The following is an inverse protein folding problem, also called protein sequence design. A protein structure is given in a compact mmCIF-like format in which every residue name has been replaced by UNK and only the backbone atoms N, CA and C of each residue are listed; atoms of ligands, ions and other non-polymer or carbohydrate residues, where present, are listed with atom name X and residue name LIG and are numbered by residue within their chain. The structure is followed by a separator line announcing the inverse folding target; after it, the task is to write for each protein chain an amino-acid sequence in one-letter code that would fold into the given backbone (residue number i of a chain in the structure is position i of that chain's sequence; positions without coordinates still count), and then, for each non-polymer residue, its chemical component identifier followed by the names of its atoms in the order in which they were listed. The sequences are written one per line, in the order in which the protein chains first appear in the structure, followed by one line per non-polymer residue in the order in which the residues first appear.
data_IF_450273739116
#
_entry.id   IF_450273739116
#
_cell.length_a   1.000
_cell.length_b   1.000
_cell.length_c   1.000
_cell.angle_alpha   90.00
_cell.angle_beta   90.00
_cell.angle_gamma   90.00
#
_symmetry.space_group_name_H-M   'P 1'
#
loop_
_entity.id
_entity.type
_entity.pdbx_description
1 polymer ?
#
# COMPACT_ATOMS: atom_id res chain seq x y z
N UNK A 1 -7.82 17.13 -44.23
CA UNK A 1 -9.32 17.91 -44.55
C UNK A 1 -8.76 19.17 -44.07
N UNK A 2 -9.22 20.20 -44.68
CA UNK A 2 -9.83 21.51 -44.00
C UNK A 2 -11.26 21.73 -43.42
N UNK A 3 -11.82 21.93 -42.36
CA UNK A 3 -13.36 22.06 -41.97
C UNK A 3 -13.78 22.66 -43.56
N UNK A 4 -13.30 23.38 -44.53
CA UNK A 4 -13.93 23.66 -45.85
C UNK A 4 -14.12 22.91 -46.65
N UNK A 5 -13.27 21.93 -46.86
CA UNK A 5 -12.98 20.90 -47.63
C UNK A 5 -13.90 19.60 -47.83
N UNK A 6 -14.43 19.51 -45.84
CA UNK A 6 -14.78 18.22 -45.55
C UNK A 6 -16.24 18.89 -46.00
N UNK A 7 -16.41 19.73 -46.16
CA UNK A 7 -17.92 20.91 -46.39
C UNK A 7 -18.34 20.51 -47.64
N UNK A 8 -17.54 20.81 -48.47
CA UNK A 8 -17.50 20.82 -50.38
C UNK A 8 -17.86 19.69 -50.84
N UNK A 9 -17.04 18.33 -50.61
CA UNK A 9 -16.88 17.40 -51.06
C UNK A 9 -18.13 16.37 -50.42
N UNK A 10 -18.97 16.49 -49.23
CA UNK A 10 -19.76 15.30 -48.63
C UNK A 10 -21.49 15.79 -49.23
N UNK A 11 -21.71 16.92 -49.99
CA UNK A 11 -23.02 16.92 -50.97
C UNK A 11 -23.50 17.60 -49.73
N UNK A 12 -23.78 17.98 -48.68
CA UNK A 12 -24.45 18.71 -47.53
C UNK A 12 -24.84 19.90 -48.05
N UNK A 13 -25.43 19.90 -49.23
CA UNK A 13 -26.53 21.09 -49.10
C UNK A 13 -26.99 22.20 -48.14
N UNK A 14 -27.19 21.45 -47.19
CA UNK A 14 -27.87 22.22 -46.17
C UNK A 14 -26.60 23.29 -45.41
N UNK A 15 -25.87 23.07 -44.73
CA UNK A 15 -24.97 23.69 -43.55
C UNK A 15 -23.98 24.84 -44.74
N UNK A 16 -23.21 24.23 -45.40
CA UNK A 16 -22.97 25.41 -46.63
C UNK A 16 -23.64 26.46 -47.26
N UNK A 17 -24.72 26.33 -47.71
CA UNK A 17 -25.59 27.07 -47.84
C UNK A 17 -26.22 28.18 -47.15
N UNK A 18 -26.27 27.49 -45.64
CA UNK A 18 -26.76 28.05 -44.28
C UNK A 18 -25.29 28.92 -43.85
N UNK A 19 -24.28 29.10 -44.32
CA UNK A 19 -23.20 29.50 -43.70
C UNK A 19 -22.92 30.64 -45.07
N UNK A 20 -23.04 30.41 -46.25
CA UNK A 20 -23.51 31.15 -47.41
C UNK A 20 -24.18 32.01 -46.87
N UNK A 21 -25.48 31.86 -46.37
CA UNK A 21 -26.58 33.40 -46.42
C UNK A 21 -26.11 33.34 -44.67
N UNK A 22 -25.58 33.27 -44.12
CA UNK A 22 -25.16 33.97 -42.77
C UNK A 22 -24.33 34.81 -42.91
N UNK A 23 -23.06 34.48 -43.58
CA UNK A 23 -21.74 34.99 -44.31
C UNK A 23 -22.69 36.14 -45.25
N UNK A 24 -23.17 35.62 -46.22
CA UNK A 24 -23.94 37.19 -46.91
C UNK A 24 -25.04 37.86 -45.75
N UNK A 25 -25.59 37.33 -45.12
CA UNK A 25 -26.15 38.20 -44.32
C UNK A 25 -25.53 39.16 -43.17
N UNK A 26 -23.88 38.53 -42.81
CA UNK A 26 -23.45 39.46 -42.25
C UNK A 26 -22.75 40.32 -42.72
N UNK A 27 -22.15 39.91 -44.66
CA UNK A 27 -21.63 41.03 -45.65
C UNK A 27 -22.70 41.93 -46.20
N UNK A 28 -23.85 41.39 -46.19
CA UNK A 28 -24.90 42.50 -45.97
C UNK A 28 -25.13 43.71 -45.41
N UNK A 29 -24.66 43.49 -43.94
CA UNK A 29 -24.71 44.60 -43.16
C UNK A 29 -23.84 44.75 -42.58
N UNK A 30 -22.53 44.87 -43.67
CA UNK A 30 -21.79 45.87 -43.90
C UNK A 30 -21.28 46.95 -44.96
N UNK A 31 -22.40 46.36 -46.14
CA UNK A 31 -22.50 46.98 -47.16
C UNK A 31 -23.70 47.86 -47.42
N UNK A 32 -25.12 47.79 -46.44
CA UNK A 32 -26.20 48.89 -46.50
C UNK A 32 -25.98 50.41 -45.81
N UNK A 33 -26.52 50.72 -45.80
CA UNK A 33 -26.81 52.42 -46.19
C UNK A 33 -28.29 52.51 -45.41
N UNK A 34 -29.01 51.00 -45.14
CA UNK A 34 -29.77 51.01 -44.46
C UNK A 34 -30.10 51.88 -42.87
N UNK A 35 -31.15 52.35 -42.31
CA UNK A 35 -31.30 52.97 -41.23
C UNK A 35 -31.32 51.77 -40.01
N UNK A 36 -30.55 51.85 -39.02
CA UNK A 36 -30.68 50.82 -37.91
C UNK A 36 -32.42 50.12 -37.26
N UNK A 37 -33.22 50.89 -37.86
CA UNK A 37 -34.51 50.26 -36.97
C UNK A 37 -35.10 49.60 -38.51
N UNK A 38 -34.81 49.64 -39.85
CA UNK A 38 -35.39 49.14 -40.94
C UNK A 38 -34.55 47.25 -40.86
N UNK A 39 -33.19 47.67 -40.20
CA UNK A 39 -32.63 46.62 -40.55
C UNK A 39 -33.47 45.72 -39.33
N UNK A 40 -33.31 46.28 -38.35
CA UNK A 40 -34.08 45.66 -37.07
C UNK A 40 -35.47 44.71 -37.30
N UNK A 41 -36.47 45.54 -38.36
CA UNK A 41 -37.70 45.03 -38.82
C UNK A 41 -37.13 43.99 -39.52
N UNK A 42 -36.75 43.66 -40.57
CA UNK A 42 -36.20 42.84 -41.10
C UNK A 42 -35.64 41.54 -40.52
N UNK A 43 -34.41 41.92 -39.64
CA UNK A 43 -34.68 40.58 -38.69
C UNK A 43 -35.83 40.45 -37.73
N UNK A 44 -36.69 40.59 -37.53
CA UNK A 44 -37.98 40.20 -36.35
C UNK A 44 -38.50 39.69 -37.20
N UNK A 45 -38.88 39.98 -38.77
CA UNK A 45 -39.57 39.17 -39.56
C UNK A 45 -38.93 37.97 -39.77
N UNK A 46 -37.94 37.43 -40.20
CA UNK A 46 -37.29 36.08 -40.55
C UNK A 46 -36.68 35.12 -38.97
N UNK A 47 -37.56 35.50 -37.87
CA UNK A 47 -37.34 34.77 -36.56
C UNK A 47 -38.66 33.53 -37.19
N UNK A 48 -38.26 32.60 -37.85
CA UNK A 48 -38.60 30.93 -37.53
C UNK A 48 -38.09 30.43 -36.60
N UNK A 49 -38.84 29.97 -35.75
CA UNK A 49 -38.40 29.35 -34.57
C UNK A 49 -37.75 28.07 -34.90
N UNK A 50 -36.29 28.54 -34.49
CA UNK A 50 -35.08 26.99 -35.05
C UNK A 50 -35.84 25.69 -34.17
N UNK A 51 -35.92 24.99 -35.61
CA UNK A 51 -36.38 22.99 -35.57
C UNK A 51 -35.31 22.91 -34.45
N UNK A 52 -35.78 21.88 -33.20
CA UNK A 52 -35.14 21.47 -32.05
C UNK A 52 -33.39 20.97 -32.92
N UNK A 53 -33.59 20.75 -34.12
CA UNK A 53 -32.23 20.08 -34.55
C UNK A 53 -31.34 21.40 -34.81
N UNK A 54 -31.98 22.09 -35.46
CA UNK A 54 -31.00 23.04 -35.55
C UNK A 54 -30.54 24.09 -33.75
N UNK A 55 -31.18 23.95 -32.84
CA UNK A 55 -30.98 24.08 -31.70
C UNK A 55 -29.91 23.49 -31.11
N UNK A 56 -30.50 22.20 -31.61
CA UNK A 56 -28.80 21.51 -31.25
C UNK A 56 -27.61 21.41 -31.97
N UNK A 57 -27.50 21.85 -33.04
CA UNK A 57 -26.70 21.80 -33.99
C UNK A 57 -25.82 23.40 -33.36
N UNK A 58 -26.79 24.11 -32.71
CA UNK A 58 -26.00 25.74 -32.62
C UNK A 58 -25.41 25.47 -31.27
N UNK A 59 -26.17 24.95 -29.95
CA UNK A 59 -25.60 24.41 -28.73
C UNK A 59 -23.99 23.73 -29.49
N UNK A 60 -24.20 22.67 -29.82
CA UNK A 60 -22.99 21.57 -30.07
C UNK A 60 -21.86 22.39 -31.31
N UNK A 61 -21.61 23.40 -31.60
CA UNK A 61 -20.89 24.81 -32.03
C UNK A 61 -20.46 25.43 -31.13
N UNK A 62 -21.25 25.98 -30.12
CA UNK A 62 -21.58 27.32 -29.09
C UNK A 62 -20.44 26.16 -28.27
N UNK A 63 -20.39 25.05 -28.09
CA UNK A 63 -19.78 24.36 -27.08
C UNK A 63 -18.16 23.66 -27.55
N UNK A 64 -18.08 23.83 -28.81
CA UNK A 64 -17.38 23.30 -29.81
C UNK A 64 -16.17 25.01 -30.08
N UNK A 65 -16.18 25.91 -29.95
CA UNK A 65 -16.03 26.99 -30.02
C UNK A 65 -15.69 28.03 -29.22
N UNK A 66 -16.32 27.36 -27.78
CA UNK A 66 -15.99 27.80 -26.53
C UNK A 66 -14.37 27.18 -25.56
N UNK A 67 -13.47 26.53 -26.92
CA UNK A 67 -12.52 26.29 -26.04
C UNK A 67 -11.81 26.35 -27.17
N UNK A 68 -10.37 26.36 -26.65
CA UNK A 68 -9.44 26.66 -27.41
C UNK A 68 -8.93 25.37 -28.75
N UNK A 69 -8.79 25.96 -30.12
CA UNK A 69 -8.39 24.93 -31.19
C UNK A 69 -7.71 24.99 -31.33
N UNK A 70 -7.38 23.70 -31.58
CA UNK A 70 -5.81 23.00 -32.04
C UNK A 70 -5.79 22.37 -33.37
N UNK A 71 -4.99 22.87 -34.17
CA UNK A 71 -4.68 22.12 -35.91
C UNK A 71 -4.12 21.01 -35.61
N UNK A 72 -5.04 19.94 -35.97
CA UNK A 72 -4.27 18.40 -35.75
C UNK A 72 -3.97 17.77 -37.20
N UNK A 73 -2.98 16.95 -37.38
CA UNK A 73 -3.02 15.81 -38.64
C UNK A 73 -3.01 14.44 -38.04
N UNK A 74 -4.35 13.71 -38.24
CA UNK A 74 -4.15 12.46 -38.28
C UNK A 74 -3.43 11.38 -39.32
N UNK A 75 -2.45 10.60 -39.15
CA UNK A 75 -2.21 9.57 -39.88
C UNK A 75 -1.93 8.33 -39.73
N UNK A 76 -2.10 7.70 -40.74
CA UNK A 76 -2.15 6.18 -40.10
C UNK A 76 -1.22 5.62 -41.26
N UNK A 77 0.25 4.82 -40.78
CA UNK A 77 0.35 3.49 -41.95
C UNK A 77 0.30 2.64 -41.24
N UNK A 78 0.14 1.61 -41.89
CA UNK A 78 0.12 0.22 -41.69
C UNK A 78 0.96 -0.86 -42.40
N UNK A 79 2.41 -1.39 -41.84
CA UNK A 79 3.09 -2.05 -42.71
C UNK A 79 3.10 -3.73 -41.86
N UNK A 80 2.94 -4.34 -42.91
CA UNK A 80 2.64 -6.04 -42.69
C UNK A 80 3.39 -6.97 -43.69
N UNK A 81 3.26 -8.13 -43.61
CA UNK A 81 3.90 -9.13 -44.34
C UNK A 81 3.36 -9.05 -45.93
N UNK A 82 2.26 -8.90 -45.87
CA UNK A 82 1.16 -8.93 -47.36
C UNK A 82 0.43 -7.56 -47.39
N UNK A 83 0.09 -7.53 -48.97
CA UNK A 83 -0.30 -5.80 -48.67
C UNK A 83 -2.12 -6.48 -48.63
N UNK A 84 -2.65 -6.92 -48.93
CA UNK A 84 -4.15 -7.48 -48.25
C UNK A 84 -4.25 -7.20 -47.07
N UNK A 85 -3.19 -7.96 -45.94
CA UNK A 85 -2.90 -8.40 -44.37
C UNK A 85 -2.73 -6.14 -44.13
N UNK A 86 -2.17 -5.72 -44.49
CA UNK A 86 -2.02 -4.12 -44.36
C UNK A 86 -3.36 -3.73 -44.72
N UNK A 87 -4.07 -3.38 -45.62
CA UNK A 87 -4.99 -2.92 -46.21
C UNK A 87 -6.41 -3.65 -45.00
N UNK A 88 -6.36 -4.87 -44.48
CA UNK A 88 -7.45 -5.11 -43.95
C UNK A 88 -7.47 -4.34 -42.21
N UNK A 89 -6.13 -4.55 -41.78
CA UNK A 89 -5.63 -3.52 -40.81
C UNK A 89 -5.76 -2.09 -40.59
N UNK A 90 -5.80 -1.54 -41.99
CA UNK A 90 -6.15 -0.23 -41.59
C UNK A 90 -7.29 0.08 -41.80
N UNK A 91 -8.10 -0.86 -42.48
CA UNK A 91 -9.54 -0.93 -42.54
C UNK A 91 -10.96 -1.03 -41.26
N UNK A 92 -10.10 -2.03 -40.23
CA UNK A 92 -10.41 -2.20 -39.00
C UNK A 92 -9.87 -0.72 -38.25
N UNK A 93 -8.51 -0.15 -38.47
CA UNK A 93 -8.08 0.57 -37.58
C UNK A 93 -8.95 2.07 -37.80
N UNK A 94 -9.57 2.28 -38.96
CA UNK A 94 -10.13 3.39 -39.65
C UNK A 94 -11.60 3.07 -39.38
N UNK A 95 -12.56 2.06 -39.25
CA UNK A 95 -13.84 1.57 -39.05
C UNK A 95 -13.96 2.25 -37.10
N UNK A 96 -12.65 1.43 -36.58
CA UNK A 96 -12.91 2.62 -35.05
C UNK A 96 -13.05 3.56 -35.12
N UNK A 97 -12.73 4.76 -35.73
CA UNK A 97 -13.07 6.01 -35.91
C UNK A 97 -14.87 6.17 -36.18
N UNK A 98 -15.84 5.23 -36.63
CA UNK A 98 -17.24 5.28 -36.71
C UNK A 98 -17.70 5.85 -35.52
N UNK A 99 -17.07 5.48 -34.67
CA UNK A 99 -17.82 5.85 -32.93
C UNK A 99 -18.10 7.09 -33.03
N UNK A 100 -16.94 7.82 -33.39
CA UNK A 100 -17.04 9.45 -33.05
C UNK A 100 -17.95 10.36 -34.56
N UNK A 101 -18.56 9.13 -35.50
CA UNK A 101 -19.15 10.31 -36.38
C UNK A 101 -20.72 10.33 -36.01
N UNK A 102 -21.24 11.57 -35.73
CA UNK A 102 -22.43 12.06 -35.89
C UNK A 102 -23.14 12.28 -37.44
N UNK A 103 -24.04 10.96 -38.00
CA UNK A 103 -24.28 11.01 -39.45
C UNK A 103 -25.59 11.56 -39.23
N UNK A 104 -26.54 12.26 -38.78
CA UNK A 104 -27.83 13.07 -38.62
C UNK A 104 -27.68 14.58 -38.74
N UNK A 105 -26.35 15.09 -38.19
CA UNK A 105 -26.56 16.81 -37.54
C UNK A 105 -25.21 16.98 -37.27
N UNK A 106 -24.37 16.07 -36.79
CA UNK A 106 -22.62 16.39 -36.80
C UNK A 106 -21.37 16.14 -37.45
N UNK A 107 -20.39 16.32 -37.26
CA UNK A 107 -19.40 16.12 -37.77
C UNK A 107 -19.04 14.62 -38.03
N UNK A 108 -18.04 13.73 -38.99
CA UNK A 108 -17.56 12.73 -39.06
C UNK A 108 -16.18 12.51 -39.39
N UNK A 109 -15.83 11.68 -39.41
CA UNK A 109 -14.16 11.51 -39.76
C UNK A 109 -14.16 10.71 -41.40
N UNK A 110 -13.54 11.03 -42.03
CA UNK A 110 -13.47 11.02 -43.38
C UNK A 110 -11.87 10.24 -43.78
N UNK A 111 -11.76 9.28 -44.04
CA UNK A 111 -9.99 8.70 -44.45
C UNK A 111 -10.17 9.30 -45.64
N UNK A 112 -8.68 9.68 -46.40
CA UNK A 112 -8.23 10.54 -47.01
C UNK A 112 -7.50 9.29 -47.76
N UNK A 113 -7.10 8.68 -48.58
CA UNK A 113 -6.13 7.73 -48.93
C UNK A 113 -5.52 8.85 -50.29
N UNK A 114 -4.16 8.71 -49.67
CA UNK A 114 -3.22 9.59 -50.57
C UNK A 114 -2.82 9.24 -52.27
N UNK A 115 -2.34 9.66 -53.11
CA UNK A 115 -1.88 9.66 -54.51
C UNK A 115 -0.40 8.40 -54.40
N UNK A 116 0.31 9.77 -53.28
CA UNK A 116 1.69 9.13 -53.00
C UNK A 116 1.92 9.14 -51.57
N UNK A 117 2.19 7.61 -50.96
CA UNK A 117 1.98 7.01 -49.69
C UNK A 117 3.16 7.08 -49.51
N UNK A 118 4.52 7.40 -50.16
CA UNK A 118 5.69 7.90 -49.60
C UNK A 118 6.08 8.75 -48.44
N UNK A 119 5.27 10.21 -49.47
CA UNK A 119 5.21 11.14 -47.94
C UNK A 119 3.98 11.70 -47.07
N UNK A 120 3.48 10.56 -47.04
CA UNK A 120 2.79 10.32 -45.92
C UNK A 120 3.81 9.60 -44.46
N UNK A 121 4.76 8.76 -45.27
CA UNK A 121 5.43 7.58 -44.29
C UNK A 121 6.65 8.72 -44.15
N UNK A 122 7.27 9.70 -44.90
CA UNK A 122 7.95 11.07 -44.87
C UNK A 122 7.15 11.71 -43.96
N UNK A 123 6.53 12.21 -43.83
CA UNK A 123 5.53 13.37 -42.47
C UNK A 123 5.51 12.57 -41.12
N UNK A 124 5.08 10.82 -41.02
CA UNK A 124 4.92 10.74 -39.91
C UNK A 124 6.27 10.04 -39.61
N UNK A 125 7.28 10.25 -40.07
CA UNK A 125 8.95 9.69 -39.45
C UNK A 125 9.32 10.75 -39.13
N UNK A 126 9.44 12.24 -39.82
CA UNK A 126 9.94 13.24 -39.46
C UNK A 126 8.71 13.92 -38.65
N UNK A 127 7.95 13.72 -38.62
CA UNK A 127 6.61 14.85 -37.68
C UNK A 127 6.49 15.69 -38.65
N UNK A 128 6.37 16.02 -39.73
CA UNK A 128 5.66 17.24 -40.63
C UNK A 128 4.61 17.69 -40.82
N UNK A 129 4.63 18.84 -39.93
CA UNK A 129 2.67 19.06 -40.30
C UNK A 129 2.44 18.85 -41.66
N UNK A 130 1.32 18.78 -41.86
CA UNK A 130 0.83 18.68 -43.41
C UNK A 130 -0.67 20.20 -43.48
N UNK A 131 -0.56 21.04 -43.84
CA UNK A 131 -1.52 22.02 -43.66
C UNK A 131 -2.89 21.75 -43.95
N UNK A 132 -2.31 20.60 -45.76
CA UNK A 132 -3.73 20.50 -46.39
C UNK A 132 -4.17 19.73 -45.93
N UNK A 133 -4.33 18.75 -44.64
CA UNK A 133 -5.14 17.39 -43.89
C UNK A 133 -5.18 17.86 -42.57
N UNK A 134 -5.22 19.38 -42.28
CA UNK A 134 -5.12 19.44 -41.07
C UNK A 134 -7.22 19.62 -40.67
N UNK A 135 -6.79 19.09 -39.28
CA UNK A 135 -8.41 19.40 -38.69
C UNK A 135 -8.47 20.30 -37.73
N UNK A 136 -9.46 20.92 -37.07
CA UNK A 136 -9.53 21.43 -36.07
C UNK A 136 -10.31 20.90 -35.05
N UNK A 137 -9.55 20.19 -34.03
CA UNK A 137 -10.08 19.76 -32.85
C UNK A 137 -9.90 21.04 -31.46
N UNK A 138 -11.43 21.01 -30.89
CA UNK A 138 -10.46 21.29 -29.43
C UNK A 138 -10.34 20.84 -28.39
N UNK A 139 -9.55 21.54 -27.03
CA UNK A 139 -8.57 20.21 -26.51
C UNK A 139 -9.22 19.19 -26.33
N UNK A 140 -11.05 19.20 -25.77
CA UNK A 140 -11.87 17.92 -24.94
C UNK A 140 -12.02 16.56 -26.08
N UNK A 141 -12.27 17.64 -27.78
CA UNK A 141 -12.44 16.43 -28.82
C UNK A 141 -10.89 15.63 -28.91
N UNK A 142 -9.81 16.58 -28.83
CA UNK A 142 -8.40 15.63 -29.15
C UNK A 142 -7.98 14.52 -28.22
N UNK A 143 -8.46 15.00 -26.78
CA UNK A 143 -8.19 14.02 -25.93
C UNK A 143 -9.18 12.68 -25.72
N UNK A 144 -10.37 12.70 -26.67
CA UNK A 144 -11.16 11.89 -26.93
C UNK A 144 -11.07 10.89 -28.30
N UNK A 145 -9.74 11.45 -29.04
CA UNK A 145 -9.40 10.82 -30.03
C UNK A 145 -8.14 10.28 -29.80
N UNK A 146 -7.29 11.04 -29.01
CA UNK A 146 -6.26 10.56 -28.74
C UNK A 146 -6.18 10.34 -27.07
N UNK A 147 -6.31 9.27 -26.33
CA UNK A 147 -6.06 9.20 -24.99
C UNK A 147 -5.00 8.26 -24.63
N UNK A 148 -4.08 8.17 -23.38
CA UNK A 148 -3.14 7.09 -23.17
C UNK A 148 -3.75 6.00 -22.88
N UNK A 149 -3.35 4.65 -22.93
CA UNK A 149 -4.55 3.81 -22.13
C UNK A 149 -4.13 3.61 -20.46
N UNK A 150 -4.77 2.70 -19.64
CA UNK A 150 -5.17 2.99 -18.46
C UNK A 150 -3.85 2.10 -17.92
N UNK A 151 -3.70 2.33 -16.79
CA UNK A 151 -2.48 1.33 -16.25
C UNK A 151 -3.23 -0.04 -15.80
N UNK A 152 -4.75 -0.31 -15.76
CA UNK A 152 -5.21 -1.58 -16.20
C UNK A 152 -5.17 -2.26 -17.02
N UNK A 153 -5.42 -1.12 -17.96
CA UNK A 153 -5.07 -1.77 -19.32
C UNK A 153 -3.71 -2.70 -19.86
N UNK A 154 -4.38 -4.05 -20.50
CA UNK A 154 -3.15 -4.45 -20.71
C UNK A 154 -2.60 -3.91 -22.59
N UNK A 155 -1.46 -3.68 -22.58
CA UNK A 155 -1.33 -3.07 -23.57
C UNK A 155 0.37 -3.53 -23.91
N UNK A 156 0.39 -4.20 -25.24
CA UNK A 156 1.94 -5.00 -26.01
C UNK A 156 2.44 -3.84 -26.24
N UNK A 157 3.94 -3.72 -25.29
CA UNK A 157 4.85 -2.84 -26.04
C UNK A 157 4.54 -1.50 -25.14
N UNK A 158 3.86 -1.35 -23.91
CA UNK A 158 3.86 -0.29 -23.06
C UNK A 158 4.79 -0.72 -21.93
N UNK A 159 5.98 0.28 -21.26
CA UNK A 159 6.02 -0.10 -20.54
C UNK A 159 5.69 0.91 -19.59
N UNK A 160 5.03 0.45 -18.36
CA UNK A 160 4.29 1.53 -17.36
C UNK A 160 5.41 1.89 -16.39
N UNK A 161 5.31 3.19 -16.67
CA UNK A 161 6.55 3.67 -15.14
C UNK A 161 5.51 3.59 -13.95
N UNK A 162 5.99 2.56 -13.10
CA UNK A 162 5.59 2.48 -11.55
C UNK A 162 5.83 3.45 -11.02
N UNK A 163 6.55 4.42 -11.12
CA UNK A 163 7.25 5.47 -10.59
C UNK A 163 7.71 6.86 -10.92
N UNK A 164 7.96 7.99 -10.72
CA UNK A 164 8.99 8.40 -10.82
C UNK A 164 9.80 8.31 -11.24
N UNK A 165 10.41 8.49 -12.35
CA UNK A 165 12.54 8.11 -12.06
C UNK A 165 13.07 9.77 -11.83
N UNK A 166 13.78 9.94 -10.45
CA UNK A 166 14.34 11.19 -10.52
C UNK A 166 15.47 10.93 -9.84
N UNK A 167 16.83 11.98 -9.89
CA UNK A 167 17.89 11.76 -9.35
C UNK A 167 17.87 11.67 -7.97
N UNK A 168 19.10 11.26 -7.49
CA UNK A 168 18.79 10.91 -5.76
C UNK A 168 18.93 12.70 -5.12
N UNK A 169 18.77 12.82 -3.93
CA UNK A 169 18.90 13.84 -3.75
C UNK A 169 20.41 14.35 -3.49
N UNK A 170 20.84 15.59 -3.40
CA UNK A 170 22.11 16.00 -3.76
C UNK A 170 22.87 15.85 -2.58
N UNK A 171 22.14 15.55 -1.29
CA UNK A 171 22.58 15.38 0.43
C UNK A 171 23.00 13.84 0.40
N UNK A 172 22.87 12.90 -0.86
CA UNK A 172 22.87 11.73 -0.27
C UNK A 172 23.85 10.43 0.55
N UNK A 173 23.89 10.63 1.16
CA UNK A 173 25.05 9.88 2.34
C UNK A 173 25.86 9.32 1.08
N UNK A 174 27.64 9.02 2.18
CA UNK A 174 28.12 8.37 1.04
C UNK A 174 28.31 7.35 1.61
N UNK A 175 27.96 6.96 3.02
CA UNK A 175 28.44 5.93 4.13
C UNK A 175 27.20 5.90 4.80
N UNK A 176 26.95 4.48 5.31
CA UNK A 176 25.55 3.95 5.90
C UNK A 176 25.03 2.48 5.17
N UNK A 177 24.06 1.81 5.33
CA UNK A 177 23.65 0.99 4.51
C UNK A 177 23.01 1.34 3.58
N UNK A 178 23.06 0.14 2.59
CA UNK A 178 22.58 0.59 1.32
C UNK A 178 21.03 0.02 1.22
N UNK A 179 20.77 1.25 0.48
CA UNK A 179 19.13 0.77 0.68
C UNK A 179 18.52 0.20 -0.76
N UNK A 180 18.92 0.75 -1.46
CA UNK A 180 18.92 0.05 -3.50
C UNK A 180 20.19 0.78 -4.27
N UNK A 181 19.56 0.81 -5.73
CA UNK A 181 20.62 1.85 -6.44
C UNK A 181 19.34 2.62 -7.23
N UNK A 182 19.83 3.74 -7.65
CA UNK A 182 19.48 4.86 -8.81
C UNK A 182 19.98 5.06 -9.91
N UNK A 183 19.26 4.38 -10.64
CA UNK A 183 19.64 4.63 -12.25
C UNK A 183 18.76 5.96 -12.85
N UNK A 184 19.57 7.10 -13.21
CA UNK A 184 18.95 8.18 -13.57
C UNK A 184 19.79 8.90 -14.60
N UNK A 185 19.13 8.53 -15.77
CA UNK A 185 20.14 8.96 -16.89
C UNK A 185 21.56 8.35 -17.71
N UNK A 186 21.64 7.13 -17.21
CA UNK A 186 22.66 6.40 -17.05
C UNK A 186 23.28 6.47 -15.99
N UNK A 187 23.18 7.20 -15.02
CA UNK A 187 24.24 7.51 -13.97
C UNK A 187 23.69 6.58 -12.88
N UNK A 188 24.36 5.53 -12.35
CA UNK A 188 24.27 4.85 -11.07
C UNK A 188 24.71 5.23 -9.78
N UNK A 189 23.72 5.58 -8.83
CA UNK A 189 24.61 6.40 -7.33
C UNK A 189 23.72 5.19 -6.72
N UNK A 190 24.54 4.97 -5.69
CA UNK A 190 23.77 4.16 -4.36
C UNK A 190 23.09 5.02 -3.54
N UNK A 191 21.84 4.10 -3.59
CA UNK A 191 20.84 4.85 -1.71
C UNK A 191 21.46 4.43 -0.91
N UNK A 192 21.75 5.41 0.15
CA UNK A 192 22.03 5.02 1.65
C UNK A 192 21.31 5.57 2.73
N UNK A 193 21.20 5.11 3.48
CA UNK A 193 20.76 5.59 5.15
C UNK A 193 21.80 5.77 5.88
N UNK A 194 21.43 7.02 7.06
CA UNK A 194 22.87 7.11 7.69
C UNK A 194 22.03 6.29 9.34
N UNK A 195 23.38 5.98 10.13
CA UNK A 195 22.67 4.93 11.43
C UNK A 195 22.16 5.82 12.10
N UNK A 196 22.41 7.07 12.11
CA UNK A 196 21.09 8.32 13.12
C UNK A 196 19.79 7.98 12.45
N UNK A 197 19.77 8.24 11.58
CA UNK A 197 18.41 8.18 10.66
C UNK A 197 17.62 6.58 10.93
N UNK A 198 18.19 5.54 10.94
CA UNK A 198 17.90 4.17 11.66
C UNK A 198 17.10 4.08 12.61
N UNK A 199 17.19 5.30 13.44
CA UNK A 199 16.89 5.12 14.61
C UNK A 199 15.24 6.10 14.37
N UNK A 200 15.00 6.26 13.35
CA UNK A 200 13.29 6.75 13.12
C UNK A 200 12.85 5.83 12.42
N UNK A 201 12.72 4.23 13.08
CA UNK A 201 11.64 3.03 12.25
C UNK A 201 11.67 3.39 10.44
N UNK A 202 11.39 2.50 9.77
CA UNK A 202 11.57 2.47 9.15
C UNK A 202 9.64 1.48 8.89
N UNK A 203 9.19 1.96 7.66
CA UNK A 203 7.55 0.93 7.26
C UNK A 203 7.79 0.70 5.91
N UNK A 204 8.11 -0.56 5.60
CA UNK A 204 7.92 -1.24 4.55
C UNK A 204 6.26 -1.52 3.72
N UNK A 205 5.81 -1.17 2.76
CA UNK A 205 4.71 -1.33 1.71
C UNK A 205 4.99 -1.91 0.72
N UNK A 206 4.28 -3.10 0.28
CA UNK A 206 3.99 -3.90 -1.26
C UNK A 206 3.45 -4.90 -0.97
N UNK A 207 2.97 -5.24 -2.32
CA UNK A 207 2.29 -6.15 -2.67
C UNK A 207 3.06 -7.64 -2.56
N UNK A 208 2.56 -8.71 -1.99
CA UNK A 208 3.31 -10.01 -2.33
C UNK A 208 4.08 -9.99 -3.78
N UNK A 209 5.26 -10.69 -3.20
CA UNK A 209 6.12 -11.10 -4.67
C UNK A 209 6.94 -9.64 -4.94
N UNK A 210 7.31 -8.25 -4.43
CA UNK A 210 7.06 -7.28 -4.76
C UNK A 210 9.00 -6.88 -3.97
N UNK A 211 9.15 -7.88 -3.57
CA UNK A 211 10.68 -7.75 -2.62
C UNK A 211 10.74 -7.69 -1.25
N UNK A 212 9.82 -7.33 -0.80
CA UNK A 212 9.93 -6.91 0.80
C UNK A 212 10.67 -7.20 1.50
N UNK A 213 10.79 -9.01 1.57
CA UNK A 213 11.41 -9.88 2.32
C UNK A 213 12.86 -10.07 1.78
N UNK A 214 13.44 -9.70 0.43
CA UNK A 214 14.77 -9.47 -0.17
C UNK A 214 15.45 -8.05 0.40
N UNK A 215 14.40 -6.84 0.75
CA UNK A 215 14.95 -5.91 1.01
C UNK A 215 15.23 -6.22 2.35
N UNK A 216 14.68 -6.89 3.47
CA UNK A 216 14.57 -6.94 4.36
C UNK A 216 15.96 -7.85 5.01
N UNK A 217 15.90 -8.68 3.93
CA UNK A 217 17.22 -9.75 4.01
C UNK A 217 18.70 -9.03 3.80
N UNK A 218 18.77 -8.03 2.61
CA UNK A 218 19.65 -7.32 2.22
C UNK A 218 20.25 -6.35 3.58
N UNK A 219 19.78 -5.61 4.39
CA UNK A 219 19.88 -4.78 5.24
C UNK A 219 20.03 -5.48 6.26
N UNK A 220 19.60 -7.07 6.91
CA UNK A 220 19.97 -7.85 7.86
C UNK A 220 21.44 -8.27 7.34
N UNK A 221 22.29 -8.40 6.44
CA UNK A 221 23.32 -9.13 5.98
C UNK A 221 24.29 -8.22 6.12
N UNK A 222 23.97 -6.94 5.81
CA UNK A 222 24.52 -5.77 6.20
C UNK A 222 24.72 -5.34 7.02
N UNK A 223 23.81 -5.24 8.19
CA UNK A 223 24.15 -5.60 9.84
C UNK A 223 25.40 -6.57 10.52
N UNK A 224 24.84 -7.59 9.90
CA UNK A 224 26.03 -8.86 10.22
C UNK A 224 26.80 -8.67 10.14
N UNK A 225 27.69 -8.29 8.58
CA UNK A 225 29.05 -8.19 7.72
C UNK A 225 29.42 -6.92 8.64
N UNK A 226 28.90 -5.75 9.25
CA UNK A 226 28.88 -4.58 9.48
C UNK A 226 29.66 -4.81 11.36
N UNK A 227 29.15 -6.32 11.51
CA UNK A 227 29.48 -6.16 12.67
C UNK A 227 28.35 -5.69 13.83
N UNK A 228 27.42 -5.28 13.76
CA UNK A 228 26.18 -4.68 14.05
C UNK A 228 25.57 -5.97 15.10
N UNK A 229 25.09 -5.94 15.89
CA UNK A 229 23.74 -6.66 16.78
C UNK A 229 22.72 -6.22 16.07
N UNK A 230 21.77 -7.17 16.28
CA UNK A 230 19.90 -6.79 15.39
C UNK A 230 19.17 -7.93 16.30
N UNK A 231 17.99 -8.20 16.07
CA UNK A 231 16.72 -9.03 16.10
C UNK A 231 15.99 -8.71 14.90
N UNK A 232 15.70 -10.25 14.50
CA UNK A 232 14.69 -10.81 13.66
C UNK A 232 13.73 -11.19 14.21
N UNK A 233 12.58 -10.59 14.04
CA UNK A 233 11.42 -11.44 14.37
C UNK A 233 10.73 -11.84 13.19
N UNK A 234 10.42 -13.25 12.91
CA UNK A 234 9.66 -13.43 11.78
C UNK A 234 8.64 -14.84 12.38
N UNK A 235 7.39 -14.32 11.80
CA UNK A 235 5.95 -14.97 11.30
C UNK A 235 5.93 -16.11 10.93
N UNK A 236 6.67 -16.17 9.76
CA UNK A 236 6.83 -17.20 8.77
C UNK A 236 7.85 -18.35 8.74
N UNK A 237 9.10 -17.53 9.23
CA UNK A 237 10.20 -18.57 9.28
C UNK A 237 11.18 -18.52 8.37
N UNK A 238 10.97 -18.65 7.12
CA UNK A 238 11.96 -18.13 6.14
C UNK A 238 13.07 -17.13 5.84
N UNK A 239 12.54 -15.65 6.47
CA UNK A 239 13.45 -14.85 6.69
C UNK A 239 14.23 -15.11 7.74
N UNK A 240 14.30 -15.93 8.65
CA UNK A 240 15.40 -16.26 9.64
C UNK A 240 15.68 -17.33 9.68
N UNK A 241 15.63 -17.98 8.96
CA UNK A 241 16.38 -19.15 8.15
C UNK A 241 17.50 -18.47 7.30
N UNK A 242 17.41 -17.90 6.44
CA UNK A 242 17.81 -16.74 5.46
C UNK A 242 19.26 -15.29 6.53
N UNK A 243 18.58 -15.23 7.58
CA UNK A 243 19.00 -14.39 8.47
C UNK A 243 20.24 -15.46 9.04
N UNK A 244 19.60 -16.32 9.73
CA UNK A 244 21.23 -17.49 10.09
C UNK A 244 22.38 -17.74 8.94
N UNK A 245 21.42 -17.75 7.37
CA UNK A 245 22.83 -18.69 6.66
C UNK A 245 23.23 -17.00 6.34
N UNK A 246 23.14 -15.65 6.66
CA UNK A 246 24.02 -15.24 6.52
C UNK A 246 25.63 -14.45 7.94
N UNK A 247 25.23 -15.43 9.02
CA UNK A 247 25.90 -15.43 9.33
C UNK A 247 27.49 -16.13 9.29
N UNK A 248 28.29 -15.42 9.69
CA UNK A 248 29.65 -15.42 9.25
C UNK A 248 30.46 -16.24 10.89
N UNK A 249 31.03 -17.60 10.46
CA UNK A 249 31.45 -18.63 10.98
C UNK A 249 32.64 -18.05 12.59
N UNK A 250 32.54 -16.86 12.61
CA UNK A 250 33.33 -15.57 13.84
C UNK A 250 32.36 -15.35 14.44
N UNK A 251 31.41 -15.22 14.25
CA UNK A 251 29.91 -14.27 14.98
C UNK A 251 29.25 -15.56 15.18
N UNK A 252 29.17 -16.98 15.32
CA UNK A 252 28.45 -18.21 15.36
C UNK A 252 27.95 -18.07 16.97
N UNK A 253 29.42 -17.93 17.65
CA UNK A 253 28.62 -17.95 19.80
C UNK A 253 28.40 -16.41 19.21
N UNK A 254 27.73 -15.19 18.38
CA UNK A 254 26.88 -14.28 19.00
C UNK A 254 25.52 -14.54 18.53
N UNK A 255 25.10 -15.40 17.92
CA UNK A 255 23.79 -16.18 17.56
C UNK A 255 22.52 -16.56 18.83
N UNK A 256 22.03 -15.52 18.81
CA UNK A 256 20.52 -16.59 19.84
C UNK A 256 19.54 -17.21 18.96
N UNK A 257 19.32 -18.43 18.58
CA UNK A 257 18.27 -18.74 17.66
C UNK A 257 17.05 -19.05 18.48
N UNK A 258 15.95 -18.20 18.84
CA UNK A 258 14.75 -18.75 18.90
C UNK A 258 13.51 -19.57 18.56
N UNK A 259 13.64 -20.75 18.69
CA UNK A 259 12.40 -21.25 17.62
C UNK A 259 11.69 -22.34 18.45
N UNK A 260 10.31 -21.72 18.59
CA UNK A 260 9.65 -22.32 19.92
C UNK A 260 9.55 -24.09 19.47
N UNK A 261 9.25 -24.37 17.95
CA UNK A 261 9.01 -25.57 16.96
C UNK A 261 10.36 -26.68 17.28
N UNK A 262 11.60 -26.16 18.12
CA UNK A 262 12.65 -27.02 18.79
C UNK A 262 11.90 -27.61 19.94
N UNK A 263 11.25 -28.64 19.95
CA UNK A 263 10.86 -29.17 21.44
C UNK A 263 11.71 -29.76 22.25
N UNK A 264 12.70 -30.17 21.90
CA UNK A 264 13.89 -31.37 22.16
C UNK A 264 14.90 -30.32 22.90
N UNK A 265 15.15 -28.90 22.83
CA UNK A 265 15.71 -28.15 23.56
C UNK A 265 14.94 -26.41 23.05
N UNK A 266 14.35 -26.80 24.20
CA UNK A 266 13.36 -25.45 24.29
C UNK A 266 14.37 -24.35 24.89
N UNK A 267 14.63 -22.93 24.19
CA UNK A 267 15.18 -22.22 24.82
C UNK A 267 14.50 -21.55 25.81
N UNK A 268 14.80 -21.27 27.03
CA UNK A 268 13.83 -20.88 28.12
C UNK A 268 13.47 -19.10 28.64
N UNK A 269 12.52 -18.88 28.54
CA UNK A 269 12.03 -18.02 28.57
C UNK A 269 10.66 -17.46 29.56
N UNK A 270 11.72 -17.22 31.05
CA UNK A 270 11.22 -16.84 31.98
C UNK A 270 9.56 -15.45 32.02
N UNK A 271 9.00 -15.03 31.44
CA UNK A 271 7.56 -14.20 31.71
C UNK A 271 7.66 -13.26 32.74
N UNK A 272 8.11 -14.36 34.07
CA UNK A 272 8.18 -13.33 35.29
C UNK A 272 9.19 -13.10 36.27
N UNK A 273 10.47 -13.50 35.10
CA UNK A 273 12.10 -12.98 35.50
C UNK A 273 12.20 -11.78 35.79
N UNK A 274 12.70 -11.16 36.84
CA UNK A 274 13.34 -9.90 37.19
C UNK A 274 14.66 -9.45 38.16
N UNK A 275 15.02 -8.63 37.66
CA UNK A 275 16.35 -8.24 38.61
C UNK A 275 16.21 -7.70 39.63
N UNK A 276 15.53 -6.44 39.76
CA UNK A 276 15.00 -5.60 40.70
C UNK A 276 13.89 -5.16 41.05
N UNK A 277 13.29 -4.63 42.24
CA UNK A 277 11.54 -4.97 42.90
C UNK A 277 10.99 -3.90 41.63
N UNK A 278 11.80 -2.87 40.81
CA UNK A 278 10.98 -1.65 40.49
C UNK A 278 10.26 -2.67 38.97
N UNK A 279 11.61 -3.64 38.86
CA UNK A 279 11.24 -4.44 37.17
C UNK A 279 10.30 -5.50 37.61
N UNK A 280 10.13 -5.99 38.84
CA UNK A 280 8.67 -6.75 39.09
C UNK A 280 7.62 -6.08 39.39
N UNK A 281 7.49 -4.57 39.24
CA UNK A 281 6.25 -4.15 38.97
C UNK A 281 6.15 -3.91 37.74
N UNK A 282 6.71 -3.64 37.01
CA UNK A 282 6.90 -3.21 35.52
C UNK A 282 6.22 -4.50 34.53
N UNK A 283 7.53 -5.90 34.96
CA UNK A 283 6.87 -6.87 34.76
C UNK A 283 5.20 -7.43 34.76
N UNK A 284 4.89 -7.29 35.72
CA UNK A 284 3.51 -7.32 36.37
C UNK A 284 2.22 -6.96 35.18
N UNK A 285 2.51 -5.70 35.04
CA UNK A 285 2.00 -4.14 34.05
C UNK A 285 2.00 -4.61 33.10
N UNK A 286 3.03 -5.18 32.23
CA UNK A 286 3.46 -5.62 31.08
C UNK A 286 2.57 -6.98 30.42
N UNK A 287 2.75 -7.79 31.98
CA UNK A 287 1.93 -9.00 31.51
C UNK A 287 0.31 -9.22 31.80
N UNK A 288 -0.12 -7.74 32.37
CA UNK A 288 -1.67 -7.32 32.23
C UNK A 288 -1.91 -6.63 31.44
N UNK A 289 -1.04 -6.14 30.44
CA UNK A 289 -1.41 -5.69 29.33
C UNK A 289 -1.20 -5.88 28.29
N UNK A 290 -0.66 -7.48 28.10
CA UNK A 290 -0.36 -8.82 26.81
C UNK A 290 -1.95 -9.34 27.23
N UNK A 291 -2.38 -9.61 28.35
CA UNK A 291 -3.53 -10.33 28.80
C UNK A 291 -4.54 -9.14 28.10
N UNK A 292 -4.64 -7.99 28.45
CA UNK A 292 -5.73 -7.48 28.19
C UNK A 292 -5.68 -7.42 26.36
N UNK A 293 -4.43 -6.83 25.51
CA UNK A 293 -4.62 -6.93 24.31
C UNK A 293 -5.44 -8.57 23.63
N UNK A 294 -4.89 -9.57 24.15
CA UNK A 294 -5.24 -10.87 24.18
C UNK A 294 -6.42 -11.07 24.33
N UNK A 295 -7.28 -10.47 25.27
CA UNK A 295 -8.22 -10.94 25.53
C UNK A 295 -9.49 -9.84 25.73
N UNK A 296 -9.18 -8.59 25.47
CA UNK A 296 -10.16 -7.37 25.68
C UNK A 296 -10.83 -7.40 27.42
N UNK A 297 -9.77 -7.47 28.33
CA UNK A 297 -10.19 -8.20 29.80
C UNK A 297 -11.25 -6.65 29.98
N UNK A 298 -11.18 -5.51 29.76
CA UNK A 298 -11.93 -4.31 29.83
C UNK A 298 -13.38 -4.85 29.78
N UNK A 299 -13.45 -5.68 28.36
CA UNK A 299 -14.91 -6.12 27.78
C UNK A 299 -15.32 -7.17 29.17
N UNK A 300 -14.41 -8.20 28.99
CA UNK A 300 -14.40 -9.65 29.41
C UNK A 300 -13.54 -10.21 30.96
N UNK A 301 -12.95 -8.83 31.35
CA UNK A 301 -12.28 -9.35 32.65
C UNK A 301 -12.83 -8.76 33.76
N UNK A 302 -12.82 -7.27 33.68
CA UNK A 302 -12.32 -6.44 35.17
C UNK A 302 -11.76 -5.79 35.48
N UNK A 303 -11.74 -5.03 36.72
CA UNK A 303 -10.93 -5.01 37.82
C UNK A 303 -10.40 -6.48 38.37
N UNK A 304 -11.38 -7.13 38.38
CA UNK A 304 -11.20 -8.54 38.99
C UNK A 304 -10.50 -9.26 38.72
N UNK A 305 -10.36 -9.54 37.33
CA UNK A 305 -9.30 -10.46 37.19
C UNK A 305 -8.25 -9.99 36.92
N UNK A 306 -7.76 -8.89 36.81
CA UNK A 306 -6.48 -7.70 37.18
C UNK A 306 -5.80 -7.65 38.79
N UNK A 307 -6.85 -7.61 39.51
CA UNK A 307 -6.78 -8.19 40.74
C UNK A 307 -5.85 -9.09 41.30
N UNK A 308 -6.60 -10.56 41.06
CA UNK A 308 -6.53 -11.55 40.97
C UNK A 308 -5.13 -12.24 40.54
N UNK A 309 -5.00 -11.69 39.06
CA UNK A 309 -3.58 -12.31 38.44
C UNK A 309 -2.82 -11.12 38.74
N UNK A 310 -3.06 -9.95 39.46
CA UNK A 310 -1.43 -9.14 39.50
C UNK A 310 -1.15 -9.59 41.36
N UNK A 311 -1.96 -10.01 42.08
CA UNK A 311 -1.76 -10.72 43.46
C UNK A 311 -0.89 -12.10 43.32
N UNK A 312 -1.48 -12.95 42.68
CA UNK A 312 -0.93 -14.37 41.84
C UNK A 312 0.15 -14.43 41.48
N UNK A 313 0.26 -13.43 40.74
CA UNK A 313 2.12 -12.62 40.03
C UNK A 313 2.85 -12.41 41.43
N UNK A 314 2.04 -11.33 42.17
CA UNK A 314 3.26 -10.85 43.11
C UNK A 314 3.57 -11.91 44.12
N UNK A 315 2.51 -13.00 44.66
CA UNK A 315 2.88 -13.92 45.38
C UNK A 315 4.00 -15.16 45.23
N UNK A 316 3.82 -15.37 43.78
CA UNK A 316 4.75 -16.18 43.24
C UNK A 316 6.02 -15.48 43.12
N UNK A 317 6.31 -14.00 42.36
CA UNK A 317 7.44 -13.71 42.32
C UNK A 317 8.15 -13.10 43.52
N UNK A 318 7.92 -13.25 44.35
CA UNK A 318 8.18 -12.73 46.04
C UNK A 318 9.20 -14.00 46.12
N UNK A 319 9.04 -14.88 45.91
CA UNK A 319 10.17 -16.37 46.61
C UNK A 319 10.48 -17.09 45.20
N UNK A 320 11.10 -16.67 44.40
CA UNK A 320 12.33 -17.25 43.06
C UNK A 320 11.87 -18.69 43.53
N UNK A 321 12.78 -19.11 44.35
CA UNK A 321 13.84 -20.11 45.08
C UNK A 321 12.36 -21.27 44.34
N UNK A 322 11.33 -21.34 44.68
CA UNK A 322 10.63 -22.39 44.67
C UNK A 322 9.55 -22.48 44.06
N UNK A 323 9.93 -21.42 42.86
CA UNK A 323 8.82 -21.68 41.20
C UNK A 323 8.47 -20.29 40.98
N UNK A 324 8.25 -19.44 40.53
CA UNK A 324 8.35 -18.18 40.02
C UNK A 324 8.12 -17.73 38.32
N UNK A 325 7.32 -18.92 37.76
CA UNK A 325 6.87 -19.04 36.47
C UNK A 325 5.40 -18.47 36.19
N UNK A 326 4.84 -18.28 34.84
CA UNK A 326 3.50 -18.37 34.55
C UNK A 326 3.02 -19.53 35.07
N UNK A 327 3.21 -20.94 34.79
CA UNK A 327 2.55 -21.66 34.87
C UNK A 327 2.22 -22.25 36.46
N UNK A 328 2.85 -21.59 37.71
CA UNK A 328 2.76 -21.35 38.93
C UNK A 328 1.21 -20.66 39.09
N UNK A 329 0.72 -19.77 38.38
CA UNK A 329 -0.07 -18.75 38.93
C UNK A 329 -1.44 -19.58 38.74
N UNK A 330 -1.76 -19.96 37.54
CA UNK A 330 -3.21 -21.67 38.22
C UNK A 330 -2.86 -22.39 39.64
N UNK A 331 -1.61 -22.63 40.12
CA UNK A 331 -1.51 -23.90 41.00
C UNK A 331 -1.74 -22.54 42.45
N UNK A 332 -1.62 -21.66 42.47
CA UNK A 332 -1.55 -19.96 43.44
C UNK A 332 -2.90 -20.03 43.73
N UNK A 333 -3.89 -19.99 42.55
CA UNK A 333 -5.45 -19.62 42.58
C UNK A 333 -5.91 -21.27 42.81
N UNK A 334 -5.71 -22.62 42.66
CA UNK A 334 -6.94 -23.76 42.73
C UNK A 334 -6.08 -24.35 43.92
N UNK A 335 -4.95 -24.45 44.21
CA UNK A 335 -4.25 -25.08 45.69
C UNK A 335 -3.88 -24.60 46.44
N UNK A 336 -4.53 -24.67 47.61
CA UNK A 336 -4.50 -23.82 49.10
C UNK A 336 -3.14 -24.16 49.38
N UNK A 337 -2.95 -25.66 49.71
CA UNK A 337 -1.35 -26.12 50.16
C UNK A 337 -0.35 -25.13 49.80
N UNK A 338 -0.16 -25.55 48.31
CA UNK A 338 0.66 -24.69 47.64
C UNK A 338 1.22 -22.96 48.03
N UNK A 339 -0.92 -22.41 48.18
CA UNK A 339 -0.47 -20.53 48.27
C UNK A 339 -0.29 -20.41 49.88
N UNK A 340 -0.80 -21.46 50.73
CA UNK A 340 -0.22 -21.19 51.83
C UNK A 340 1.41 -21.37 52.43
N UNK A 341 2.04 -22.04 51.18
CA UNK A 341 3.12 -22.52 51.27
C UNK A 341 3.91 -21.12 50.53
N UNK A 342 3.55 -20.75 50.07
CA UNK A 342 3.82 -19.06 48.93
C UNK A 342 3.74 -18.28 50.13
N UNK A 343 2.62 -17.90 51.02
CA UNK A 343 2.24 -16.85 51.71
C UNK A 343 3.18 -16.77 52.75
N UNK A 344 3.40 -18.06 53.73
CA UNK A 344 4.69 -17.87 54.39
C UNK A 344 6.32 -17.36 54.09
N UNK A 345 6.43 -17.27 52.71
CA UNK A 345 7.62 -16.84 52.22
C UNK A 345 7.41 -15.48 51.75
N UNK A 346 6.31 -15.03 51.50
CA UNK A 346 6.33 -13.63 50.96
C UNK A 346 6.43 -12.49 52.34
N UNK A 347 6.96 -11.31 51.61
CA UNK A 347 7.57 -10.21 52.35
C UNK A 347 6.86 -8.98 52.48
N UNK A 348 5.98 -9.04 51.20
CA UNK A 348 5.02 -7.74 50.98
C UNK A 348 4.05 -8.37 51.70
N UNK A 349 3.58 -7.33 52.36
CA UNK A 349 2.37 -7.33 53.71
C UNK A 349 0.83 -7.17 52.66
N UNK A 350 0.75 -6.73 51.67
CA UNK A 350 -0.21 -6.51 51.20
C UNK A 350 -0.99 -7.21 49.83
N UNK A 351 0.62 -7.96 49.46
CA UNK A 351 -0.01 -9.45 48.72
C UNK A 351 -0.46 -10.68 49.84
N UNK A 352 0.20 -10.54 51.02
CA UNK A 352 -0.57 -11.86 51.91
C UNK A 352 -1.96 -11.30 52.75
N UNK A 353 -1.94 -9.56 53.09
CA UNK A 353 -3.58 -8.82 53.38
C UNK A 353 -4.52 -9.73 52.75
N UNK A 354 -4.36 -9.07 51.15
CA UNK A 354 -5.12 -9.72 50.24
C UNK A 354 -5.31 -11.25 49.86
N UNK A 355 -4.46 -11.97 50.41
CA UNK A 355 -4.92 -13.38 50.06
C UNK A 355 -5.59 -13.80 51.66
N UNK A 356 -5.05 -13.39 52.53
CA UNK A 356 -5.74 -13.82 53.71
C UNK A 356 -7.40 -13.06 54.21
N UNK A 357 -6.93 -12.09 53.52
CA UNK A 357 -8.47 -11.16 53.99
C UNK A 357 -9.32 -10.85 53.17
N UNK A 358 -9.12 -10.37 51.84
CA UNK A 358 -9.68 -10.32 51.05
C UNK A 358 -10.30 -11.18 49.97
N UNK A 359 -9.67 -12.22 49.66
CA UNK A 359 -9.77 -13.28 48.61
C UNK A 359 -10.80 -13.88 49.47
N UNK A 360 -10.81 -14.05 50.82
CA UNK A 360 -11.35 -15.08 52.05
C UNK A 360 -13.03 -14.39 52.26
N UNK A 361 -12.75 -13.20 52.19
CA UNK A 361 -14.31 -12.87 52.83
C UNK A 361 -15.06 -12.51 51.91
N UNK A 362 -14.59 -11.83 50.35
CA UNK A 362 -15.58 -12.13 49.63
C UNK A 362 -16.09 -13.11 49.19
N UNK A 363 -16.81 -14.12 50.23
CA UNK A 363 -17.57 -15.31 49.89
C UNK A 363 -16.80 -16.84 50.22
N UNK A 364 -15.47 -16.35 51.25
CA UNK A 364 -14.51 -17.40 51.86
C UNK A 364 -14.25 -17.85 50.13
N UNK A 365 -14.04 -19.46 49.80
CA UNK A 365 -13.79 -20.76 49.27
C UNK A 365 -15.01 -20.33 48.09
N UNK A 366 -15.60 -19.46 47.85
CA UNK A 366 -16.60 -19.58 47.13
C UNK A 366 -16.06 -18.58 45.51
N UNK A 367 -15.90 -16.94 46.05
CA UNK A 367 -15.51 -16.00 45.83
C UNK A 367 -13.96 -16.66 44.70
N UNK A 368 -13.21 -17.15 45.07
CA UNK A 368 -12.06 -18.14 44.94
C UNK A 368 -12.56 -18.80 43.89
N UNK A 369 -13.12 -19.39 44.13
CA UNK A 369 -13.49 -20.79 43.23
C UNK A 369 -14.46 -20.31 42.01
N UNK A 370 -15.33 -19.14 41.86
CA UNK A 370 -15.32 -18.42 40.99
C UNK A 370 -14.54 -17.88 39.79
N UNK A 371 -13.42 -17.09 40.59
CA UNK A 371 -12.33 -16.56 39.74
C UNK A 371 -11.45 -17.45 39.44
N UNK A 372 -11.15 -18.65 39.64
CA UNK A 372 -10.06 -19.52 39.08
C UNK A 372 -10.23 -19.66 37.58
N UNK A 373 -11.60 -20.42 37.43
CA UNK A 373 -12.16 -20.96 35.67
C UNK A 373 -11.88 -19.75 34.95
N UNK A 374 -11.89 -18.65 35.46
CA UNK A 374 -12.03 -17.30 34.90
C UNK A 374 -10.62 -17.23 34.84
N UNK A 375 -9.82 -17.08 35.05
CA UNK A 375 -8.57 -16.81 34.84
C UNK A 375 -7.53 -17.67 34.21
N UNK A 376 -8.11 -19.51 34.76
CA UNK A 376 -7.01 -20.20 34.28
C UNK A 376 -7.41 -20.30 32.80
N UNK A 377 -8.57 -19.84 32.51
CA UNK A 377 -9.08 -20.27 30.75
C UNK A 377 -8.15 -19.37 30.09
N UNK A 378 -7.65 -18.02 30.67
CA UNK A 378 -6.93 -17.63 29.82
C UNK A 378 -5.17 -17.69 30.10
N UNK A 379 -5.00 -18.41 30.94
CA UNK A 379 -3.37 -19.43 30.94
C UNK A 379 -3.42 -20.54 29.87
N UNK A 380 -4.59 -21.19 30.16
CA UNK A 380 -4.44 -22.39 29.28
C UNK A 380 -4.05 -22.70 27.97
N UNK A 381 -4.08 -21.31 27.16
CA UNK A 381 -3.69 -21.79 26.19
C UNK A 381 -1.94 -22.09 25.84
N UNK A 382 -1.86 -20.87 26.78
CA UNK A 382 -0.27 -21.26 27.03
C UNK A 382 0.83 -22.15 27.53
N UNK A 383 -0.29 -22.58 28.76
CA UNK A 383 -0.07 -23.68 29.38
C UNK A 383 0.29 -25.29 29.59
N UNK A 384 -0.98 -25.08 28.48
CA UNK A 384 -1.21 -26.80 27.87
C UNK A 384 -0.94 -27.02 26.47
N UNK A 385 -0.06 -25.98 25.89
CA UNK A 385 0.55 -26.10 24.95
C UNK A 385 1.98 -27.13 25.17
N UNK A 386 2.06 -28.08 24.35
CA UNK A 386 3.37 -28.72 24.27
C UNK A 386 4.48 -28.03 23.65
N UNK A 387 4.69 -26.93 23.20
CA UNK A 387 5.47 -26.73 22.47
C UNK A 387 6.06 -25.46 23.45
N UNK A 388 4.83 -24.25 23.83
CA UNK A 388 4.69 -23.14 24.89
C UNK A 388 5.52 -23.39 26.02
N UNK A 389 4.77 -24.59 26.45
CA UNK A 389 4.31 -24.97 28.24
C UNK A 389 6.77 -24.62 28.50
N UNK A 390 7.47 -26.11 27.63
CA UNK A 390 8.63 -26.32 28.03
C UNK A 390 9.22 -24.81 28.68
N UNK A 391 9.05 -23.86 27.52
CA UNK A 391 9.87 -22.33 27.41
C UNK A 391 9.41 -21.82 28.36
N UNK A 392 7.89 -21.12 28.91
CA UNK A 392 7.69 -20.37 29.77
C UNK A 392 7.77 -21.26 31.36
N UNK A 393 7.81 -22.43 32.00
CA UNK A 393 8.01 -23.02 32.54
C UNK A 393 9.42 -22.98 33.59
N UNK A 394 10.45 -22.55 32.53
CA UNK A 394 11.79 -22.83 33.10
C UNK A 394 11.70 -21.54 34.13
N UNK A 395 12.73 -21.69 35.37
CA UNK A 395 12.98 -20.53 36.37
C UNK A 395 13.55 -19.67 35.74
N UNK A 396 14.75 -19.89 34.58
CA UNK A 396 15.84 -18.94 34.44
C UNK A 396 15.43 -18.67 33.05
N UNK A 397 15.78 -17.70 32.18
CA UNK A 397 15.85 -17.49 31.23
C UNK A 397 17.01 -17.51 30.47
N UNK A 398 17.32 -18.55 29.04
CA UNK A 398 18.33 -18.31 28.70
C UNK A 398 19.13 -17.52 28.08
N UNK A 399 19.01 -16.73 27.47
CA UNK A 399 19.37 -14.79 27.76
C UNK A 399 18.62 -14.07 27.78
N UNK A 400 19.60 -12.52 28.29
CA UNK A 400 18.97 -11.60 28.81
C UNK A 400 18.99 -10.44 27.68
N UNK A 401 17.65 -10.03 27.36
CA UNK A 401 17.69 -8.74 26.25
C UNK A 401 18.80 -8.18 26.33
N UNK A 402 18.72 -7.54 27.53
CA UNK A 402 19.76 -6.14 27.62
C UNK A 402 21.29 -6.24 27.08
N UNK A 403 21.64 -7.47 28.02
CA UNK A 403 23.20 -7.81 27.72
C UNK A 403 22.99 -8.26 26.55
N UNK A 404 21.92 -8.75 25.47
CA UNK A 404 22.17 -9.19 24.34
C UNK A 404 22.31 -7.96 23.19
N UNK A 405 21.49 -7.14 23.80
CA UNK A 405 21.17 -5.80 23.08
C UNK A 405 22.84 -5.20 22.62
N UNK A 406 23.23 -4.69 24.44
CA UNK A 406 24.38 -4.11 24.87
C UNK A 406 25.76 -4.96 24.29
N UNK A 407 25.38 -6.15 24.35
CA UNK A 407 26.68 -7.13 23.49
C UNK A 407 26.75 -7.27 22.10
N UNK A 408 26.06 -7.09 21.51
CA UNK A 408 25.94 -6.84 19.86
C UNK A 408 25.07 -7.99 19.60
N UNK A 409 24.67 -8.91 19.89
CA UNK A 409 24.56 -10.26 19.49
C UNK A 409 23.40 -10.54 18.45
N UNK A 410 23.28 -11.39 17.27
CA UNK A 410 22.27 -11.51 16.33
C UNK A 410 21.02 -12.74 17.46
N UNK A 411 19.80 -11.95 17.29
CA UNK A 411 18.67 -12.64 18.03
C UNK A 411 17.65 -12.88 16.73
N UNK A 412 17.54 -14.32 16.79
CA UNK A 412 16.83 -14.84 15.67
C UNK A 412 15.56 -15.13 15.91
N UNK A 413 14.29 -14.78 16.02
CA UNK A 413 13.23 -15.25 16.64
C UNK A 413 12.19 -15.80 15.04
N UNK A 414 12.33 -16.83 15.37
CA UNK A 414 11.02 -17.62 14.29
C UNK A 414 9.88 -18.42 15.22
N UNK A 415 9.12 -17.69 14.77
CA UNK A 415 7.71 -17.84 15.12
C UNK A 415 7.26 -18.69 13.69
N UNK A 416 7.47 -18.97 13.38
CA UNK A 416 6.49 -19.86 11.98
C UNK A 416 5.30 -20.38 12.74
N UNK A 417 4.24 -20.00 11.95
CA UNK A 417 2.80 -19.91 12.36
C UNK A 417 2.32 -21.46 11.95
N UNK A 418 2.84 -21.92 11.01
CA UNK A 418 2.62 -23.22 10.46
C UNK A 418 3.12 -24.68 11.69
N UNK A 419 3.73 -24.58 12.43
CA UNK A 419 4.54 -25.05 13.12
C UNK A 419 4.15 -25.32 15.21
N UNK A 420 3.64 -23.55 15.17
CA UNK A 420 3.43 -23.61 16.71
C UNK A 420 1.60 -23.29 17.16
N UNK A 421 1.45 -23.29 15.88
CA UNK A 421 -0.12 -23.17 15.77
C UNK A 421 -1.08 -21.96 15.49
#
# INVERSE_FOLDING_TARGET
FTYSQAMKETGGTGFAADLEKTSGFLASFFKTTKKPEEVAKEVEDHKQPLSAMEQERAKGLEEKTSKAGLEVNIRMVVSSASHERSKAILADILNSYNQYNIYEFGNRFQAVVPRHSDKIAEHLIYHHFAPNYRLLLNSEAMVSVIHLPLPTTETPNIDWLEAVKAPVPANMPTVGIILGKNIYRGKETLVRIKEADRRRHMYEIGQTGTGKSVFMESLIKQDIEAGHGLCVIDPHGELADKALSHVPKSRAEDVIYFNPSDIERPLAMNMLEYDTEEQKGFVINEMIAIFDKLYDLKATGGPMFEQYMRNAMLLIMDDKDSGATLVEVPRVLSDETYRKFKLSKVKNRLVKDFWEKEAQKAGGEASLANMVPYITSKLTPFISNDTIRPIIAQQKSAFNFREAMDSKKIIIINLSKGRIG
#
